data_IF_465959718380
#
_entry.id   IF_465959718380
#
_cell.length_a   1.000
_cell.length_b   1.000
_cell.length_c   1.000
_cell.angle_alpha   90.00
_cell.angle_beta   90.00
_cell.angle_gamma   90.00
#
_symmetry.space_group_name_H-M   'P 1'
#
loop_
_entity.id
_entity.type
_entity.pdbx_description
1 polymer ?
#
# COMPACT_ATOMS: atom_id res chain seq x y z
N UNK A 1 -57.60 -6.70 43.71
CA UNK A 1 -57.13 -6.96 42.61
C UNK A 1 -55.75 -5.86 42.16
N UNK A 2 -56.20 -4.45 42.48
CA UNK A 2 -55.38 -3.58 41.85
C UNK A 2 -53.52 -3.49 42.87
N UNK A 3 -53.29 -4.30 43.39
CA UNK A 3 -51.95 -4.65 44.03
C UNK A 3 -51.46 -5.51 43.24
N UNK A 4 -52.41 -6.64 43.01
CA UNK A 4 -51.54 -7.51 42.41
C UNK A 4 -50.85 -7.24 41.15
N UNK A 5 -51.56 -6.28 40.19
CA UNK A 5 -51.33 -5.58 38.88
C UNK A 5 -50.50 -4.83 38.86
N UNK A 6 -50.09 -3.71 39.97
CA UNK A 6 -49.19 -2.81 40.16
C UNK A 6 -47.72 -3.98 40.81
N UNK A 7 -47.73 -4.94 40.89
CA UNK A 7 -46.49 -5.74 41.31
C UNK A 7 -46.36 -6.49 39.84
N UNK A 8 -46.97 -6.79 39.24
CA UNK A 8 -46.42 -7.86 37.83
C UNK A 8 -45.90 -6.78 37.00
N UNK A 9 -46.20 -4.93 37.22
CA UNK A 9 -45.92 -4.04 36.36
C UNK A 9 -44.67 -3.90 36.96
N UNK A 10 -44.19 -3.54 37.94
CA UNK A 10 -43.23 -3.56 38.61
C UNK A 10 -41.95 -4.37 38.16
N UNK A 11 -42.66 -6.06 38.07
CA UNK A 11 -41.83 -6.65 37.87
C UNK A 11 -41.32 -6.92 36.28
N UNK A 12 -42.69 -6.74 35.21
CA UNK A 12 -41.97 -6.37 33.97
C UNK A 12 -41.13 -5.18 33.91
N UNK A 13 -41.21 -4.40 34.31
CA UNK A 13 -40.04 -2.79 34.07
C UNK A 13 -38.60 -3.23 34.67
N UNK A 14 -38.48 -3.81 35.77
CA UNK A 14 -37.47 -4.25 36.51
C UNK A 14 -37.26 -5.22 35.52
N UNK A 15 -37.51 -6.06 34.82
CA UNK A 15 -36.46 -6.91 34.16
C UNK A 15 -36.68 -6.44 32.85
N UNK A 16 -37.17 -5.35 32.44
CA UNK A 16 -37.03 -4.79 30.81
C UNK A 16 -35.79 -3.85 31.32
N UNK A 17 -36.00 -2.90 32.22
CA UNK A 17 -34.43 -2.15 32.93
C UNK A 17 -33.24 -2.84 33.04
N UNK A 18 -33.32 -4.18 33.64
CA UNK A 18 -32.13 -4.95 33.66
C UNK A 18 -31.55 -5.84 32.26
N UNK A 19 -32.41 -5.99 31.39
CA UNK A 19 -32.59 -6.61 29.75
C UNK A 19 -32.10 -5.30 29.52
N UNK A 20 -32.42 -4.43 29.42
CA UNK A 20 -31.91 -2.94 28.19
C UNK A 20 -30.84 -2.18 28.64
N UNK A 21 -30.44 -2.54 30.42
CA UNK A 21 -29.38 -2.04 30.56
C UNK A 21 -27.66 -2.98 30.24
N UNK A 22 -28.13 -4.47 30.44
CA UNK A 22 -27.19 -5.47 29.88
C UNK A 22 -27.27 -5.29 28.36
N UNK A 23 -28.10 -4.78 27.61
CA UNK A 23 -27.61 -4.45 25.67
C UNK A 23 -26.83 -3.19 25.97
N UNK A 24 -27.22 -2.32 26.77
CA UNK A 24 -26.44 -0.79 26.45
C UNK A 24 -25.02 -1.15 27.12
N UNK A 25 -24.60 -2.22 28.04
CA UNK A 25 -23.45 -2.11 28.01
C UNK A 25 -22.14 -3.17 27.50
N UNK A 26 -23.08 -4.09 26.59
CA UNK A 26 -22.23 -4.97 25.63
C UNK A 26 -22.46 -3.71 24.54
N UNK A 27 -23.08 -3.33 23.79
CA UNK A 27 -22.98 -2.14 23.05
C UNK A 27 -21.91 -1.17 22.93
N UNK A 28 -21.34 -0.79 24.30
CA UNK A 28 -20.68 0.39 24.89
C UNK A 28 -19.34 -0.91 24.35
N UNK A 29 -19.20 -1.75 25.23
CA UNK A 29 -17.90 -2.74 25.10
C UNK A 29 -17.81 -2.76 23.74
N UNK A 30 -18.44 -3.19 22.89
CA UNK A 30 -18.27 -3.79 21.47
C UNK A 30 -17.62 -2.22 20.57
N UNK A 31 -18.75 -1.25 20.62
CA UNK A 31 -18.46 0.00 20.05
C UNK A 31 -16.62 0.11 20.67
N UNK A 32 -16.33 0.39 22.32
CA UNK A 32 -14.92 0.56 22.51
C UNK A 32 -14.38 -0.44 21.68
N UNK A 33 -14.51 -1.78 21.40
CA UNK A 33 -13.21 -2.91 21.43
C UNK A 33 -12.95 -2.34 19.88
N UNK A 34 -14.04 -2.67 18.91
CA UNK A 34 -13.90 -1.62 17.98
C UNK A 34 -13.35 -0.45 17.19
N UNK A 35 -13.21 0.18 18.38
CA UNK A 35 -12.60 1.57 17.97
C UNK A 35 -11.08 1.03 18.07
N UNK A 36 -10.43 0.19 19.17
CA UNK A 36 -9.26 -0.20 19.14
C UNK A 36 -9.10 -0.44 18.02
N UNK A 37 -9.65 -1.52 17.68
CA UNK A 37 -9.39 -2.08 16.47
C UNK A 37 -9.06 -1.34 15.11
N UNK A 38 -9.99 -0.29 15.28
CA UNK A 38 -9.43 0.44 13.91
C UNK A 38 -8.98 0.91 13.86
N UNK A 39 -8.18 1.55 15.33
CA UNK A 39 -6.93 2.54 15.75
C UNK A 39 -5.77 2.09 15.61
N UNK A 40 -5.68 0.54 15.93
CA UNK A 40 -4.56 -0.77 15.62
C UNK A 40 -4.81 -0.76 14.08
N UNK A 41 -5.60 -0.47 13.01
CA UNK A 41 -5.52 -1.05 11.51
C UNK A 41 -5.00 0.09 11.23
N UNK A 42 -5.77 1.69 11.49
CA UNK A 42 -4.91 2.57 10.76
C UNK A 42 -3.39 2.97 11.13
N UNK A 43 -2.85 2.48 12.86
CA UNK A 43 -1.04 2.20 12.71
C UNK A 43 -0.36 1.54 11.54
N UNK A 44 -1.42 0.32 11.81
CA UNK A 44 -0.47 -0.73 10.75
C UNK A 44 -0.51 -0.69 9.46
N UNK A 45 -2.00 0.21 8.80
CA UNK A 45 -1.48 0.78 7.61
C UNK A 45 -0.73 2.08 7.47
N UNK A 46 -0.69 2.89 8.08
CA UNK A 46 1.21 3.78 8.35
C UNK A 46 2.01 3.23 8.33
N UNK A 47 2.18 2.80 9.05
CA UNK A 47 3.56 1.57 9.51
C UNK A 47 4.01 0.85 8.03
N UNK A 48 2.73 0.18 7.14
CA UNK A 48 3.07 -0.17 6.18
C UNK A 48 3.38 0.74 5.00
N UNK A 49 2.52 1.55 4.58
CA UNK A 49 3.14 2.72 3.87
C UNK A 49 4.35 3.51 4.63
N UNK A 50 5.07 3.61 5.76
CA UNK A 50 6.11 4.09 6.04
C UNK A 50 7.07 3.30 5.58
N UNK A 51 7.04 1.66 5.57
CA UNK A 51 7.93 1.02 5.22
C UNK A 51 8.16 0.77 3.54
N UNK A 52 6.97 1.02 2.79
CA UNK A 52 7.26 0.59 1.07
C UNK A 52 7.67 1.98 0.90
N UNK A 53 7.23 3.12 1.56
CA UNK A 53 8.00 4.48 0.98
C UNK A 53 8.87 4.41 1.00
N UNK A 54 10.37 4.05 2.56
CA UNK A 54 11.67 3.66 2.31
C UNK A 54 11.75 2.70 1.70
N UNK A 55 11.40 1.84 0.93
CA UNK A 55 11.97 0.74 0.26
C UNK A 55 11.95 1.40 -0.90
N UNK A 56 10.98 2.44 -1.04
CA UNK A 56 11.47 2.90 -2.70
C UNK A 56 12.68 4.24 -2.95
N UNK A 57 12.73 4.83 -1.37
CA UNK A 57 13.41 5.40 -1.16
C UNK A 57 15.05 4.71 -1.50
N UNK A 58 15.21 3.84 -1.08
CA UNK A 58 16.52 3.22 -0.97
C UNK A 58 16.81 2.73 -2.23
N UNK A 59 15.89 2.86 -3.39
CA UNK A 59 16.16 2.55 -4.80
C UNK A 59 16.35 3.95 -5.81
N UNK A 60 15.68 4.69 -5.71
CA UNK A 60 15.54 5.04 -6.59
C UNK A 60 16.36 6.37 -7.44
N UNK A 61 17.18 6.31 -6.30
CA UNK A 61 18.52 7.51 -7.01
C UNK A 61 19.26 6.22 -7.82
N UNK A 62 19.13 4.74 -7.53
CA UNK A 62 19.52 3.63 -8.21
C UNK A 62 18.82 3.79 -9.55
N UNK A 63 17.56 3.58 -9.61
CA UNK A 63 17.07 3.82 -10.38
C UNK A 63 16.95 4.78 -11.62
N UNK A 64 17.29 6.28 -11.11
CA UNK A 64 17.30 7.22 -12.04
C UNK A 64 18.93 6.65 -12.74
N UNK A 65 19.88 6.95 -11.70
CA UNK A 65 21.24 6.59 -12.00
C UNK A 65 21.53 5.47 -13.50
N UNK A 66 20.57 4.54 -13.22
CA UNK A 66 20.36 3.32 -14.07
C UNK A 66 19.63 4.29 -15.59
N UNK A 67 18.63 4.81 -15.58
CA UNK A 67 17.82 5.27 -16.68
C UNK A 67 19.25 6.13 -17.24
N UNK A 68 20.01 7.08 -16.61
CA UNK A 68 20.49 8.10 -17.30
C UNK A 68 21.84 7.18 -17.70
N UNK A 69 22.16 6.38 -17.13
CA UNK A 69 23.42 5.33 -18.26
C UNK A 69 22.74 5.07 -19.19
N UNK A 70 21.74 3.97 -18.81
CA UNK A 70 21.12 3.76 -20.19
C UNK A 70 21.40 4.73 -21.13
N UNK A 71 20.78 5.83 -21.08
CA UNK A 71 20.64 6.61 -22.13
C UNK A 71 21.80 7.08 -22.54
N UNK A 72 22.45 7.34 -21.79
CA UNK A 72 24.32 7.69 -22.84
C UNK A 72 24.73 6.50 -23.68
N UNK A 73 24.43 5.12 -22.66
CA UNK A 73 25.21 3.95 -23.22
C UNK A 73 24.39 3.53 -24.56
N UNK A 74 22.97 3.56 -24.37
CA UNK A 74 22.40 2.98 -25.92
C UNK A 74 23.03 4.18 -28.11
N UNK A 75 23.62 5.15 -27.23
CA UNK A 75 24.06 6.38 -28.33
C UNK A 75 25.63 5.61 -28.72
N UNK A 76 26.26 5.39 -28.09
CA UNK A 76 27.50 4.83 -27.89
C UNK A 76 27.67 3.54 -28.64
N UNK A 77 29.31 3.93 -29.38
CA UNK A 77 29.38 2.53 -29.63
C UNK A 77 29.83 1.54 -29.15
N UNK A 78 29.77 0.45 -27.89
CA UNK A 78 30.23 -0.29 -27.46
C UNK A 78 30.81 -1.33 -27.53
N UNK A 79 32.01 -1.44 -27.07
CA UNK A 79 32.86 -2.79 -27.70
C UNK A 79 32.63 -3.90 -25.95
N UNK A 80 32.18 -3.09 -24.81
CA UNK A 80 31.78 -3.96 -23.65
C UNK A 80 31.11 -3.75 -23.06
N UNK A 81 30.12 -4.54 -22.21
CA UNK A 81 29.09 -3.88 -20.88
C UNK A 81 29.92 -2.92 -19.81
N UNK A 82 29.67 -1.80 -19.82
CA UNK A 82 29.77 -0.86 -18.51
C UNK A 82 29.30 -1.64 -17.08
N UNK A 83 30.35 -1.40 -16.13
CA UNK A 83 29.87 -1.91 -14.47
C UNK A 83 29.05 -1.57 -14.04
N UNK A 84 27.82 -0.85 -14.53
CA UNK A 84 27.04 0.16 -13.83
C UNK A 84 25.91 -0.30 -13.08
N UNK A 85 25.68 -1.49 -14.02
CA UNK A 85 24.37 -2.12 -14.05
C UNK A 85 24.50 -3.31 -12.74
N UNK A 86 23.88 -3.08 -11.72
CA UNK A 86 23.47 -4.25 -10.64
C UNK A 86 22.01 -4.85 -10.61
N UNK A 87 21.82 -5.32 -11.53
CA UNK A 87 19.83 -5.71 -11.60
C UNK A 87 19.09 -4.88 -11.49
N UNK A 88 17.72 -4.87 -11.70
CA UNK A 88 16.74 -3.76 -11.84
C UNK A 88 16.48 -3.41 -10.46
N UNK A 89 17.29 -3.81 -9.21
CA UNK A 89 16.81 -3.63 -8.01
C UNK A 89 15.28 -3.03 -7.86
N UNK A 90 14.00 -4.20 -7.98
CA UNK A 90 12.82 -3.65 -7.52
C UNK A 90 12.36 -4.30 -6.51
N UNK A 91 12.20 -3.32 -5.16
CA UNK A 91 11.22 -3.53 -4.20
C UNK A 91 9.72 -4.62 -4.15
N UNK A 92 9.60 -5.03 -3.58
CA UNK A 92 8.32 -5.77 -3.22
C UNK A 92 7.84 -4.44 -2.07
N UNK A 93 6.53 -4.24 -2.79
CA UNK A 93 5.62 -3.28 -1.70
C UNK A 93 4.63 -3.85 -0.98
N UNK A 94 3.67 -3.83 0.06
CA UNK A 94 3.05 -4.91 0.68
C UNK A 94 1.88 -3.95 0.93
N UNK A 95 0.44 -4.62 0.68
CA UNK A 95 -0.77 -3.89 1.27
C UNK A 95 -1.45 -4.88 2.34
N UNK A 96 -0.97 -5.36 3.26
CA UNK A 96 -1.28 -6.51 3.32
C UNK A 96 -2.42 -5.90 5.01
N UNK A 97 -1.77 -4.96 5.91
CA UNK A 97 -2.21 -4.21 6.63
C UNK A 97 -4.04 -3.87 6.52
N UNK A 98 -4.36 -3.13 4.96
CA UNK A 98 -5.00 -2.66 4.54
C UNK A 98 -6.24 -3.76 3.92
N UNK A 99 -5.61 -4.54 3.45
CA UNK A 99 -6.31 -6.33 2.84
C UNK A 99 -7.28 -6.83 3.90
N UNK A 100 -6.43 -6.64 5.60
CA UNK A 100 -6.92 -7.80 6.15
C UNK A 100 -8.05 -6.30 6.61
N UNK A 101 -8.00 -5.06 6.57
CA UNK A 101 -8.72 -4.01 7.39
C UNK A 101 -10.22 -4.68 6.50
N UNK A 102 -10.01 -4.68 4.85
CA UNK A 102 -11.54 -4.32 4.48
C UNK A 102 -12.15 -6.51 4.56
N UNK A 103 -11.15 -7.09 4.75
CA UNK A 103 -11.81 -8.44 5.33
C UNK A 103 -12.64 -8.90 6.42
N UNK A 104 -11.88 -8.04 7.06
CA UNK A 104 -12.20 -8.03 9.08
C UNK A 104 -13.68 -6.61 8.90
N UNK A 105 -13.94 -6.20 7.76
CA UNK A 105 -14.37 -4.83 8.06
C UNK A 105 -14.47 -3.74 9.16
N UNK A 106 -12.91 -3.51 9.61
CA UNK A 106 -12.76 -2.80 10.14
C UNK A 106 -12.34 -1.22 9.28
N UNK A 107 -12.19 -1.28 7.89
CA UNK A 107 -12.21 -0.62 7.42
C UNK A 107 -13.20 0.56 7.36
N UNK A 108 -14.54 -0.09 7.68
CA UNK A 108 -15.68 1.44 7.73
C UNK A 108 -15.45 2.21 9.10
N UNK A 109 -14.47 1.81 9.89
CA UNK A 109 -14.11 2.63 10.83
C UNK A 109 -13.41 3.90 10.77
N UNK A 110 -13.02 3.89 8.96
CA UNK A 110 -12.06 4.97 8.32
C UNK A 110 -13.15 5.93 8.04
N UNK A 111 -12.80 7.28 7.35
CA UNK A 111 -13.71 8.16 6.67
C UNK A 111 -13.75 8.11 5.71
N UNK A 112 -14.97 8.02 4.34
CA UNK A 112 -14.89 7.78 2.83
C UNK A 112 -13.61 8.16 2.31
N UNK A 113 -13.08 9.56 2.75
CA UNK A 113 -12.12 10.21 2.07
C UNK A 113 -10.73 9.41 1.97
N UNK A 114 -10.37 8.91 3.29
CA UNK A 114 -9.63 7.91 3.90
C UNK A 114 -9.55 6.70 3.06
N UNK A 115 -10.69 6.14 2.99
CA UNK A 115 -10.96 4.51 2.34
C UNK A 115 -10.21 4.92 0.50
N UNK A 116 -10.76 6.16 0.18
CA UNK A 116 -10.66 6.47 -0.83
C UNK A 116 -9.47 6.82 -1.28
N UNK A 117 -8.20 7.41 -0.73
CA UNK A 117 -7.11 7.94 -0.81
C UNK A 117 -6.33 6.92 -0.62
N UNK A 118 -6.40 5.68 0.22
CA UNK A 118 -6.11 4.52 1.00
C UNK A 118 -5.79 3.98 -0.66
N UNK A 119 -7.30 3.25 -1.38
CA UNK A 119 -7.59 2.94 -2.29
C UNK A 119 -6.81 3.39 -3.14
N UNK A 120 -6.50 4.76 -3.68
CA UNK A 120 -5.64 5.01 -4.80
C UNK A 120 -4.36 5.29 -4.49
N UNK A 121 -3.99 4.94 -3.32
CA UNK A 121 -2.53 4.46 -3.35
C UNK A 121 -2.15 3.59 -3.49
N UNK A 122 -2.88 2.75 -3.04
CA UNK A 122 -2.39 1.38 -3.22
C UNK A 122 -3.01 0.43 -5.06
N UNK A 123 -3.49 0.99 -5.66
CA UNK A 123 -3.87 1.12 -6.70
C UNK A 123 -2.22 1.19 -7.40
N UNK A 124 -2.03 2.21 -7.59
CA UNK A 124 -0.87 2.86 -7.95
C UNK A 124 0.41 1.83 -7.54
N UNK A 125 0.39 1.40 -6.28
CA UNK A 125 1.23 0.34 -5.84
C UNK A 125 1.11 -1.03 -6.46
N UNK A 126 -0.07 -1.63 -6.78
CA UNK A 126 -0.34 -2.35 -7.87
C UNK A 126 0.48 -2.55 -8.83
N UNK A 127 -0.09 -1.37 -10.19
CA UNK A 127 0.63 -1.17 -11.26
C UNK A 127 2.47 -0.85 -11.24
N UNK A 128 2.79 -0.38 -9.85
CA UNK A 128 4.42 -0.91 -9.72
C UNK A 128 4.56 -1.81 -9.77
N UNK A 129 3.73 -3.09 -8.63
CA UNK A 129 4.33 -3.76 -8.55
C UNK A 129 4.57 -4.91 -9.74
N UNK A 130 2.98 -4.70 -10.69
CA UNK A 130 2.70 -5.72 -11.95
C UNK A 130 3.67 -5.00 -13.12
N UNK A 131 4.41 -3.64 -13.04
CA UNK A 131 5.35 -3.55 -14.27
C UNK A 131 6.54 -3.99 -13.90
N UNK A 132 7.20 -3.83 -12.11
CA UNK A 132 8.34 -4.95 -12.10
C UNK A 132 8.51 -6.02 -12.49
N UNK A 133 7.24 -7.19 -12.21
CA UNK A 133 7.12 -8.19 -12.28
C UNK A 133 7.05 -8.71 -13.94
N UNK A 134 6.79 -7.43 -14.73
CA UNK A 134 6.88 -7.90 -16.34
C UNK A 134 7.80 -7.36 -16.62
N UNK A 135 8.89 -6.26 -16.22
CA UNK A 135 10.50 -5.96 -16.14
C UNK A 135 10.96 -7.53 -16.25
N UNK A 136 11.21 -7.91 -14.91
CA UNK A 136 12.32 -8.64 -14.48
C UNK A 136 12.10 -9.85 -15.79
N UNK A 137 10.26 -10.24 -16.20
CA UNK A 137 9.72 -11.73 -17.25
C UNK A 137 10.75 -11.31 -18.19
N UNK A 138 10.29 -9.94 -18.43
CA UNK A 138 11.19 -9.95 -20.17
C UNK A 138 13.09 -9.56 -20.46
N UNK A 139 13.57 -9.19 -19.06
CA UNK A 139 14.68 -9.36 -18.61
C UNK A 139 15.11 -10.56 -18.57
N UNK A 140 14.49 -11.40 -17.93
CA UNK A 140 15.15 -13.09 -18.40
C UNK A 140 14.59 -13.50 -18.98
N UNK A 141 13.67 -13.35 -19.86
CA UNK A 141 13.58 -13.80 -21.70
C UNK A 141 14.21 -13.52 -22.45
N UNK A 142 15.81 -12.04 -22.46
CA UNK A 142 16.33 -11.48 -22.76
C UNK A 142 17.02 -12.28 -23.83
N UNK A 143 17.30 -12.67 -24.51
CA UNK A 143 18.76 -13.46 -24.88
C UNK A 143 20.07 -12.02 -25.14
N UNK A 144 21.11 -12.22 -24.39
CA UNK A 144 21.81 -11.27 -24.55
C UNK A 144 22.84 -11.84 -25.34
N UNK A 145 22.97 -11.16 -26.42
CA UNK A 145 23.99 -11.04 -27.69
C UNK A 145 24.77 -9.70 -27.67
N UNK A 146 25.90 -10.28 -27.04
CA UNK A 146 27.29 -9.39 -26.51
C UNK A 146 27.64 -8.85 -28.12
N UNK A 147 27.22 -8.72 -28.91
CA UNK A 147 27.67 -7.66 -30.19
C UNK A 147 26.96 -6.55 -30.00
N UNK A 148 27.77 -5.43 -30.33
CA UNK A 148 27.31 -4.20 -29.94
C UNK A 148 25.93 -3.33 -30.16
N UNK A 149 25.12 -3.81 -31.26
CA UNK A 149 23.91 -4.20 -31.88
C UNK A 149 22.80 -4.60 -30.65
N UNK A 150 23.09 -6.09 -30.06
CA UNK A 150 22.50 -6.31 -29.09
C UNK A 150 22.49 -5.39 -27.58
N UNK A 151 23.93 -5.19 -27.54
CA UNK A 151 23.84 -4.16 -26.19
C UNK A 151 23.05 -2.81 -26.18
N UNK A 152 23.21 -2.58 -27.42
CA UNK A 152 22.50 -1.23 -28.06
C UNK A 152 20.99 -1.03 -27.90
N UNK A 153 20.61 -2.82 -27.97
CA UNK A 153 19.39 -2.95 -27.87
C UNK A 153 18.79 -2.97 -26.21
N UNK A 154 20.15 -3.57 -25.30
CA UNK A 154 19.42 -3.88 -24.11
C UNK A 154 19.42 -2.49 -23.45
N UNK A 155 20.62 -1.70 -23.51
CA UNK A 155 20.38 -0.36 -23.05
C UNK A 155 19.18 0.59 -23.23
N UNK A 156 18.45 0.50 -24.97
CA UNK A 156 17.74 0.99 -24.88
C UNK A 156 16.26 0.53 -24.38
N UNK A 157 15.97 -0.64 -24.48
CA UNK A 157 15.13 -1.42 -23.89
C UNK A 157 15.03 -0.88 -22.03
N UNK A 158 16.39 -0.84 -21.52
CA UNK A 158 16.68 -0.52 -19.74
C UNK A 158 16.59 0.70 -19.42
N UNK A 159 16.48 2.12 -20.88
CA UNK A 159 16.76 3.31 -20.82
C UNK A 159 14.72 3.62 -20.91
N UNK A 160 14.53 3.36 -21.54
CA UNK A 160 12.91 2.94 -21.60
C UNK A 160 12.22 2.71 -20.76
N UNK A 161 12.36 1.48 -19.88
CA UNK A 161 11.33 0.88 -18.56
C UNK A 161 11.99 1.52 -17.45
N UNK A 162 13.30 1.77 -17.21
CA UNK A 162 13.59 2.59 -16.15
C UNK A 162 12.83 4.51 -15.85
N UNK A 163 12.68 4.60 -17.51
CA UNK A 163 12.10 6.06 -17.43
C UNK A 163 10.42 6.03 -16.52
N UNK A 164 9.52 4.67 -16.79
CA UNK A 164 8.59 4.29 -16.55
C UNK A 164 8.34 3.96 -15.00
N UNK A 165 9.52 3.33 -14.34
CA UNK A 165 9.95 2.55 -13.22
C UNK A 165 10.06 4.43 -12.34
N UNK A 166 11.34 5.21 -12.69
CA UNK A 166 11.24 6.41 -12.02
C UNK A 166 10.69 7.16 -12.20
N UNK A 167 9.03 7.31 -12.87
CA UNK A 167 8.04 7.70 -12.55
C UNK A 167 7.35 7.68 -11.98
N UNK A 168 6.78 6.08 -11.75
CA UNK A 168 6.02 5.61 -10.42
C UNK A 168 6.81 5.64 -9.26
N UNK A 169 8.01 5.51 -9.16
CA UNK A 169 8.89 5.52 -7.80
C UNK A 169 8.33 7.49 -7.60
N UNK A 170 8.49 8.18 -8.14
CA UNK A 170 8.20 9.70 -7.82
C UNK A 170 6.76 9.81 -7.29
N UNK A 171 5.94 9.28 -8.56
CA UNK A 171 4.38 9.37 -8.02
C UNK A 171 4.18 8.47 -6.93
N UNK A 172 4.25 7.03 -6.50
CA UNK A 172 4.14 6.93 -5.02
C UNK A 172 4.54 7.44 -3.88
N UNK A 173 5.84 7.99 -4.25
CA UNK A 173 6.22 8.77 -2.87
C UNK A 173 5.85 9.88 -2.70
N UNK A 174 5.35 10.48 -3.91
CA UNK A 174 3.89 12.08 -3.92
C UNK A 174 2.64 11.30 -2.76
N UNK A 175 2.57 10.20 -3.33
CA UNK A 175 1.18 10.16 -2.69
C UNK A 175 0.93 8.90 -1.74
N UNK A 176 2.09 8.39 -0.87
CA UNK A 176 2.81 8.02 0.08
C UNK A 176 2.94 9.34 1.53
N UNK A 177 3.37 10.19 0.85
CA UNK A 177 3.47 11.73 1.84
C UNK A 177 2.24 12.38 1.82
N UNK A 178 1.35 12.60 0.96
CA UNK A 178 0.18 12.69 1.05
C UNK A 178 -1.13 12.06 2.09
N UNK A 179 -0.91 10.88 1.37
CA UNK A 179 -1.83 9.36 2.61
C UNK A 179 -1.37 9.66 4.07
N UNK A 180 0.13 9.71 4.35
CA UNK A 180 0.48 9.93 5.60
C UNK A 180 0.53 10.86 6.22
N UNK A 181 0.19 12.23 5.41
CA UNK A 181 -0.38 13.25 6.26
C UNK A 181 -1.85 13.77 6.22
N UNK A 182 -2.85 12.77 5.90
CA UNK A 182 -3.90 12.70 6.29
C UNK A 182 -4.02 12.07 7.38
N UNK A 183 -3.47 10.74 7.29
CA UNK A 183 -4.03 9.73 8.45
C UNK A 183 -3.37 10.43 9.72
N UNK A 184 -2.60 11.22 9.66
CA UNK A 184 -2.08 11.77 11.06
C UNK A 184 -2.98 13.03 11.63
N UNK A 185 -3.49 13.32 10.47
CA UNK A 185 -4.26 14.74 11.21
C UNK A 185 -5.51 14.03 12.40
N UNK A 186 -5.81 13.21 12.38
CA UNK A 186 -6.93 12.73 13.05
C UNK A 186 -6.23 11.85 14.84
#
# INVERSE_FOLDING_TARGET
>A
MKSKISDLLIQIISVTIGVFLGFLISNWADTNKKNKQTKLLRNNVIAEIKNNKKRIENVIVYHKMLRDSARHYWTEDLNKPPNFFDGIKSPTLTNGAFETGIQTGLVNGFSFDEIQNVNNTYTVQTSYNELKSLMLSSFMNLSFDESSKGLKTFYRILAFSMTDVVYLDEALLEDYNKLLEQLKAE
#
